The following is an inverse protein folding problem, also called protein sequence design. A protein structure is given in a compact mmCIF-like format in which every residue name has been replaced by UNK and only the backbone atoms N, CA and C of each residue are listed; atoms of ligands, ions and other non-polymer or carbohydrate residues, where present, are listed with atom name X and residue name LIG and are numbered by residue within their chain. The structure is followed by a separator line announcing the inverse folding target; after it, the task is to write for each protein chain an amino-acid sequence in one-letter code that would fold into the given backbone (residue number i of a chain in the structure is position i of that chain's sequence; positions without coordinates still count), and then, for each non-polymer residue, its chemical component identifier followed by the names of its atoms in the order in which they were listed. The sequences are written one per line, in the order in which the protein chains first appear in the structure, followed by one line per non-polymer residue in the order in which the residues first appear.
data_IF_025517685248
#
_entry.id   IF_025517685248
#
_cell.length_a   1.000
_cell.length_b   1.000
_cell.length_c   1.000
_cell.angle_alpha   90.00
_cell.angle_beta   90.00
_cell.angle_gamma   90.00
#
_symmetry.space_group_name_H-M   'P 1'
#
loop_
_entity.id
_entity.type
_entity.pdbx_description
1 polymer ?
#
# COMPACT_ATOMS: atom_id res chain seq x y z
N UNK A 1 7.10 -1.57 -8.17
CA UNK A 1 6.18 -0.90 -8.69
C UNK A 1 4.93 -0.08 -7.98
N UNK A 2 4.05 0.34 -8.44
CA UNK A 2 3.13 1.13 -7.46
C UNK A 2 1.50 1.32 -8.39
N UNK A 3 1.03 1.66 -7.69
CA UNK A 3 -0.77 1.57 -8.26
C UNK A 3 -1.41 2.70 -7.89
N UNK A 4 -2.14 3.48 -8.62
CA UNK A 4 -2.65 5.15 -8.20
C UNK A 4 -4.33 4.71 -8.53
N UNK A 5 -5.47 5.11 -7.91
CA UNK A 5 -6.82 5.47 -7.82
C UNK A 5 -7.03 6.94 -8.50
N UNK A 6 -5.93 8.22 -9.15
CA UNK A 6 -6.16 8.64 -9.67
C UNK A 6 -6.09 8.26 -11.32
N UNK A 7 -6.37 8.97 -12.54
CA UNK A 7 -6.50 8.77 -13.88
C UNK A 7 -5.23 8.59 -14.09
N UNK A 8 -4.71 8.03 -15.42
CA UNK A 8 -3.25 8.35 -15.93
C UNK A 8 -2.95 9.91 -16.23
N UNK A 9 -3.67 10.72 -16.31
CA UNK A 9 -4.01 12.35 -16.89
C UNK A 9 -3.09 12.78 -15.27
N UNK A 10 -3.78 12.71 -14.87
CA UNK A 10 -2.84 12.86 -12.85
C UNK A 10 -1.99 12.60 -12.80
N UNK A 11 -2.10 11.45 -12.46
CA UNK A 11 -0.31 10.42 -12.50
C UNK A 11 0.81 11.00 -13.41
N UNK A 12 0.53 11.37 -14.84
CA UNK A 12 1.22 12.16 -15.24
C UNK A 12 2.03 13.46 -14.77
N UNK A 13 1.28 14.19 -14.25
CA UNK A 13 1.75 15.13 -13.18
C UNK A 13 2.85 14.92 -11.60
N UNK A 14 1.80 13.68 -11.45
CA UNK A 14 2.46 13.03 -9.91
C UNK A 14 3.55 12.54 -10.25
N UNK A 15 3.67 11.87 -10.98
CA UNK A 15 4.88 10.96 -11.07
C UNK A 15 6.23 11.80 -11.10
N UNK A 16 6.52 12.91 -12.21
CA UNK A 16 7.82 13.25 -12.20
C UNK A 16 8.13 14.24 -10.90
N UNK A 17 7.26 14.96 -10.40
CA UNK A 17 7.11 15.46 -8.85
C UNK A 17 7.44 15.02 -7.89
N UNK A 18 7.14 13.76 -8.17
CA UNK A 18 7.07 13.02 -7.15
C UNK A 18 8.96 12.56 -7.22
N UNK A 19 9.56 11.89 -8.24
CA UNK A 19 11.03 11.76 -8.93
C UNK A 19 11.80 12.97 -8.29
N UNK A 20 11.26 14.24 -8.48
CA UNK A 20 12.27 15.12 -8.02
C UNK A 20 12.02 15.58 -6.10
N UNK A 21 11.68 14.18 -5.86
CA UNK A 21 11.79 14.31 -4.38
C UNK A 21 12.85 13.10 -4.02
N UNK A 22 12.88 12.57 -4.90
CA UNK A 22 13.45 10.96 -5.20
C UNK A 22 12.80 9.36 -5.11
N UNK A 23 11.75 9.53 -5.21
CA UNK A 23 10.73 8.36 -5.45
C UNK A 23 10.10 8.46 -6.69
N UNK A 24 10.66 7.26 -6.97
CA UNK A 24 11.04 6.52 -8.54
C UNK A 24 10.56 5.03 -8.79
N UNK A 25 8.86 4.91 -8.94
CA UNK A 25 9.30 3.30 -8.89
C UNK A 25 9.18 2.94 -10.13
N UNK A 26 9.91 1.81 -10.32
CA UNK A 26 9.80 0.99 -11.92
C UNK A 26 9.00 0.87 -12.56
N UNK A 27 7.52 0.96 -12.36
CA UNK A 27 6.48 0.87 -13.41
C UNK A 27 5.08 1.55 -12.26
N UNK A 28 4.00 2.01 -12.84
CA UNK A 28 3.53 3.07 -12.10
C UNK A 28 2.33 2.44 -12.97
N UNK A 29 0.74 1.83 -12.82
CA UNK A 29 -0.57 1.81 -13.03
C UNK A 29 -1.71 2.84 -12.48
N UNK A 30 -2.21 3.84 -13.29
CA UNK A 30 -3.61 4.18 -12.84
C UNK A 30 -4.47 3.49 -12.76
N UNK A 31 -5.95 4.15 -12.81
CA UNK A 31 -7.26 3.61 -12.39
C UNK A 31 -7.48 3.07 -13.95
N UNK A 32 -7.44 3.73 -14.47
CA UNK A 32 -7.81 4.00 -16.09
C UNK A 32 -6.99 3.49 -17.37
N UNK A 33 -5.51 2.91 -16.86
CA UNK A 33 -4.82 2.51 -17.61
C UNK A 33 -5.12 0.79 -17.63
N UNK A 34 -6.28 0.24 -17.41
CA UNK A 34 -6.52 -0.78 -17.68
C UNK A 34 -8.27 -0.85 -18.24
N UNK A 35 -8.36 -1.77 -19.15
CA UNK A 35 -10.49 -1.78 -19.91
C UNK A 35 -10.88 -2.39 -18.16
N UNK A 36 -10.72 -3.19 -17.50
CA UNK A 36 -11.10 -3.72 -16.22
C UNK A 36 -11.16 -3.22 -15.34
N UNK A 37 -10.56 -1.95 -15.24
CA UNK A 37 -10.53 -0.83 -13.89
C UNK A 37 -9.52 -1.05 -12.88
N UNK A 38 -9.93 -0.59 -11.75
CA UNK A 38 -8.93 -0.48 -11.12
C UNK A 38 -9.47 -1.14 -9.42
N UNK A 39 -8.84 -0.73 -8.43
CA UNK A 39 -9.15 -1.07 -6.68
C UNK A 39 -10.70 -1.22 -6.60
N UNK A 40 -11.59 -2.44 -5.95
CA UNK A 40 -10.44 -3.09 -5.32
C UNK A 40 -9.91 -4.80 -6.16
N UNK A 41 -10.63 -4.81 -7.31
CA UNK A 41 -10.28 -5.76 -8.22
C UNK A 41 -8.47 -5.60 -8.33
N UNK A 42 -7.58 -7.05 -8.49
CA UNK A 42 -6.75 -7.02 -8.53
C UNK A 42 -5.82 -6.75 -9.86
N UNK A 43 -6.40 -6.35 -10.79
CA UNK A 43 -5.62 -5.89 -12.24
C UNK A 43 -4.37 -4.96 -12.46
N UNK A 44 -4.79 -3.93 -11.45
CA UNK A 44 -3.41 -2.61 -11.64
C UNK A 44 -2.50 -3.49 -10.32
N UNK A 45 -2.49 -4.49 -9.59
CA UNK A 45 -0.94 -4.91 -8.92
C UNK A 45 -0.91 -5.82 -9.71
N UNK A 46 -1.96 -6.76 -10.51
CA UNK A 46 -1.11 -7.97 -11.46
C UNK A 46 -0.46 -7.08 -12.66
N UNK A 47 -0.67 -6.25 -13.28
CA UNK A 47 -0.09 -5.57 -14.28
C UNK A 47 1.60 -5.07 -13.70
N UNK A 48 1.29 -4.71 -12.51
CA UNK A 48 2.84 -4.49 -12.42
C UNK A 48 3.81 -5.72 -12.10
N UNK A 49 2.72 -7.02 -11.85
CA UNK A 49 3.68 -8.06 -11.49
C UNK A 49 4.72 -8.61 -12.90
N UNK A 50 3.91 -8.45 -13.85
CA UNK A 50 3.87 -8.95 -15.20
C UNK A 50 5.11 -7.85 -15.81
N UNK A 51 5.13 -6.41 -15.49
CA UNK A 51 5.51 -5.64 -16.11
C UNK A 51 7.28 -5.27 -15.31
N UNK A 52 7.09 -5.70 -14.04
CA UNK A 52 8.62 -6.13 -13.29
C UNK A 52 8.82 -7.28 -13.38
N UNK A 53 8.44 -8.48 -13.95
CA UNK A 53 9.25 -9.98 -14.84
C UNK A 53 8.81 -10.66 -12.93
N UNK A 54 7.89 -10.45 -11.59
CA UNK A 54 7.80 -11.23 -10.94
C UNK A 54 7.31 -12.36 -11.44
N UNK A 55 7.76 -13.53 -10.36
CA UNK A 55 7.47 -15.25 -10.95
C UNK A 55 6.49 -16.00 -10.12
N UNK A 56 6.89 -15.09 -8.88
CA UNK A 56 5.85 -15.89 -7.48
C UNK A 56 4.93 -14.24 -6.80
N UNK A 57 3.87 -14.36 -7.12
CA UNK A 57 2.74 -13.57 -7.03
C UNK A 57 2.85 -13.43 -5.01
N UNK A 58 3.17 -14.71 -4.89
CA UNK A 58 2.97 -15.04 -2.97
C UNK A 58 4.49 -14.38 -2.29
N UNK A 59 5.43 -13.95 -2.83
CA UNK A 59 6.38 -13.13 -2.50
C UNK A 59 6.41 -11.59 -2.92
N UNK A 60 5.01 -10.93 -3.15
CA UNK A 60 4.41 -9.79 -3.55
C UNK A 60 3.98 -9.14 -2.25
N UNK A 61 4.36 -7.77 -2.06
CA UNK A 61 3.60 -7.25 -0.89
C UNK A 61 3.08 -5.71 -1.46
N UNK A 62 1.65 -6.09 -1.06
CA UNK A 62 0.98 -4.80 -1.45
C UNK A 62 0.68 -3.89 -0.46
N UNK A 63 1.29 -2.73 -0.23
CA UNK A 63 1.06 -1.47 0.62
C UNK A 63 -0.41 -0.47 0.37
N UNK A 64 -0.60 -0.24 1.05
CA UNK A 64 -1.72 0.93 1.18
C UNK A 64 -2.19 1.38 2.74
N UNK A 65 -2.84 2.47 2.13
CA UNK A 65 -3.56 3.17 3.28
C UNK A 65 -5.37 3.17 3.45
N UNK A 66 -5.79 2.65 2.67
CA UNK A 66 -7.18 2.57 2.17
C UNK A 66 -7.56 0.89 2.26
N UNK A 67 -8.92 0.84 2.48
CA UNK A 67 -9.24 -0.27 2.19
C UNK A 67 -9.56 -1.04 0.78
N UNK A 68 -9.56 -0.59 -0.35
CA UNK A 68 -10.20 -0.96 -1.66
C UNK A 68 -8.38 -1.28 -2.14
N UNK A 69 -7.74 -0.76 -1.57
CA UNK A 69 -5.96 -1.08 -1.71
C UNK A 69 -5.81 -2.35 -1.44
N UNK A 70 -6.03 -2.02 -0.21
CA UNK A 70 -5.83 -3.95 0.75
C UNK A 70 -6.67 -5.11 0.06
N UNK A 71 -7.82 -4.71 -0.35
CA UNK A 71 -9.06 -5.77 -1.43
C UNK A 71 -8.04 -6.08 -1.95
N UNK A 72 -7.66 -4.85 -2.91
CA UNK A 72 -6.17 -4.85 -4.30
C UNK A 72 -5.12 -6.23 -4.11
N UNK A 73 -5.11 -5.69 -3.17
CA UNK A 73 -3.69 -7.31 -2.52
C UNK A 73 -3.51 -8.24 -2.67
N UNK A 74 -5.10 -8.31 -1.09
CA UNK A 74 -5.63 -9.94 -1.01
C UNK A 74 -6.41 -10.43 -2.46
N UNK A 75 -7.14 -9.94 -3.34
CA UNK A 75 -7.35 -10.40 -4.31
C UNK A 75 -6.28 -10.81 -5.73
N UNK A 76 -5.03 -10.60 -5.27
CA UNK A 76 -3.99 -10.51 -6.05
C UNK A 76 -3.46 -11.90 -5.93
N UNK A 77 -3.55 -12.24 -4.58
CA UNK A 77 -2.85 -13.11 -3.80
C UNK A 77 -1.35 -12.49 -3.42
N UNK A 78 -1.42 -11.64 -2.50
CA UNK A 78 -0.15 -10.85 -2.22
C UNK A 78 -0.25 -10.50 -0.58
N UNK A 79 0.38 -10.45 -0.49
CA UNK A 79 0.61 -9.84 1.53
C UNK A 79 0.32 -8.42 1.42
N UNK A 80 0.20 -8.08 2.20
CA UNK A 80 -0.85 -7.04 2.36
C UNK A 80 -0.46 -6.55 3.72
N UNK A 81 -0.36 -4.46 3.67
CA UNK A 81 0.07 -4.04 4.70
C UNK A 81 -0.64 -2.55 4.71
N UNK A 82 -1.29 -2.60 5.85
CA UNK A 82 -2.10 -1.20 6.01
C UNK A 82 -1.20 -0.03 6.91
N UNK A 83 -1.18 0.75 6.56
CA UNK A 83 -0.56 1.89 7.15
C UNK A 83 -1.44 2.87 7.37
N UNK A 84 -1.60 3.49 9.00
CA UNK A 84 -2.22 3.84 10.40
C UNK A 84 -1.96 5.28 10.45
N UNK A 85 -0.96 5.84 10.49
CA UNK A 85 -0.09 7.57 10.69
C UNK A 85 -0.29 8.33 9.48
N UNK A 86 0.17 7.34 8.19
CA UNK A 86 0.61 8.36 7.26
C UNK A 86 -0.38 8.10 5.97
N UNK A 87 -1.72 7.76 6.69
CA UNK A 87 -2.55 7.54 5.36
C UNK A 87 -3.71 8.52 5.12
N UNK A 88 -4.66 8.13 4.49
CA UNK A 88 -6.24 8.94 4.48
C UNK A 88 -6.63 8.82 5.97
N UNK A 89 -6.78 7.94 6.59
CA UNK A 89 -7.83 7.75 7.92
C UNK A 89 -7.16 8.20 8.96
N UNK A 90 -5.66 8.35 8.79
CA UNK A 90 -5.12 9.12 9.66
C UNK A 90 -5.55 10.67 9.79
N UNK A 91 -5.51 11.25 8.63
CA UNK A 91 -5.89 12.18 8.31
C UNK A 91 -5.08 13.85 9.07
N UNK A 92 -4.10 13.22 9.53
CA UNK A 92 -2.59 14.31 9.97
C UNK A 92 -1.81 14.75 8.75
N UNK A 93 -1.65 15.96 8.60
CA UNK A 93 -0.60 16.76 8.12
C UNK A 93 0.81 16.24 8.30
N UNK A 94 1.46 16.15 7.72
CA UNK A 94 2.95 16.09 8.46
C UNK A 94 3.24 16.93 9.62
N UNK A 95 3.42 17.91 9.68
CA UNK A 95 3.25 18.96 11.25
C UNK A 95 2.50 18.64 11.96
N UNK A 96 1.29 18.32 11.95
CA UNK A 96 0.45 17.81 12.81
C UNK A 96 0.99 16.29 13.21
N UNK A 97 1.32 15.42 12.37
CA UNK A 97 1.97 13.94 13.02
C UNK A 97 3.34 14.59 13.74
N UNK A 98 4.25 15.45 13.13
CA UNK A 98 5.43 15.62 14.12
C UNK A 98 5.66 16.19 15.52
N UNK A 99 4.27 17.12 15.78
CA UNK A 99 3.75 17.73 16.65
C UNK A 99 2.97 17.17 17.88
N UNK A 100 2.07 15.70 17.27
CA UNK A 100 0.98 14.90 18.11
C UNK A 100 1.54 13.99 19.16
N UNK A 101 0.81 14.29 20.54
CA UNK A 101 1.55 13.40 21.56
C UNK A 101 0.93 11.88 21.21
N UNK A 102 1.38 11.06 22.26
CA UNK A 102 1.07 9.60 21.80
C UNK A 102 -0.87 9.21 21.86
N UNK A 103 -1.31 10.49 22.67
CA UNK A 103 -2.38 9.95 22.77
C UNK A 103 -3.39 10.80 21.28
N UNK A 104 -2.75 11.37 20.87
CA UNK A 104 -3.15 11.73 19.82
C UNK A 104 -3.02 11.00 18.69
N UNK A 105 -2.21 10.04 18.48
CA UNK A 105 -1.65 9.33 17.58
C UNK A 105 -2.38 8.10 17.47
N UNK A 106 -2.56 7.64 19.33
CA UNK A 106 -3.31 6.51 19.35
C UNK A 106 -4.75 6.59 18.59
N UNK A 107 -5.72 7.84 19.01
CA UNK A 107 -6.67 8.04 18.49
C UNK A 107 -6.82 7.84 16.54
N UNK A 108 -5.51 8.19 16.09
CA UNK A 108 -5.83 8.40 14.67
C UNK A 108 -5.48 6.89 14.26
N UNK A 109 -4.66 6.09 15.03
CA UNK A 109 -4.62 4.62 14.79
C UNK A 109 -6.33 3.83 14.88
N UNK A 110 -6.26 4.01 15.73
CA UNK A 110 -7.95 3.80 16.50
C UNK A 110 -8.68 3.86 14.98
N UNK A 111 -8.90 5.02 15.08
CA UNK A 111 -9.72 5.73 13.86
C UNK A 111 -9.01 4.76 12.18
N UNK A 112 -8.40 4.57 12.14
CA UNK A 112 -7.60 4.05 11.04
C UNK A 112 -8.02 2.42 10.96
N UNK A 113 -7.54 1.87 12.12
CA UNK A 113 -8.09 0.19 12.54
C UNK A 113 -9.22 0.02 12.04
N UNK A 114 -10.35 0.67 12.66
CA UNK A 114 -11.54 0.67 12.45
C UNK A 114 -11.91 0.50 11.21
N UNK A 115 -11.05 0.98 9.85
CA UNK A 115 -11.59 1.20 8.40
C UNK A 115 -10.84 -0.51 7.58
N UNK A 116 -9.48 -0.64 8.58
CA UNK A 116 -8.81 -2.04 8.04
C UNK A 116 -10.00 -3.15 8.72
N UNK A 117 -10.75 -3.22 9.50
CA UNK A 117 -11.23 -4.61 9.99
C UNK A 117 -12.12 -5.20 8.95
N UNK A 118 -12.65 -5.00 8.56
CA UNK A 118 -13.60 -5.45 7.27
C UNK A 118 -11.86 -5.89 6.20
N UNK A 119 -11.30 -5.21 6.00
CA UNK A 119 -10.29 -5.82 4.78
C UNK A 119 -9.05 -6.24 5.06
N UNK A 120 -8.98 -6.80 6.76
CA UNK A 120 -7.98 -7.44 7.55
C UNK A 120 -6.54 -7.79 6.78
N UNK A 121 -5.97 -6.77 7.26
CA UNK A 121 -4.35 -6.87 6.47
C UNK A 121 -3.25 -7.91 7.14
N UNK A 122 -2.97 -8.44 6.26
CA UNK A 122 -1.34 -9.00 6.74
C UNK A 122 -1.03 -8.37 8.17
N UNK A 123 -0.79 -7.39 7.93
CA UNK A 123 0.16 -6.20 9.14
C UNK A 123 -0.55 -4.99 8.67
N UNK A 124 -0.12 -4.37 10.18
CA UNK A 124 -0.58 -2.86 10.21
C UNK A 124 0.47 -2.20 10.82
N UNK A 125 1.12 -1.27 10.42
CA UNK A 125 2.26 -0.11 10.22
C UNK A 125 1.79 1.50 10.56
N UNK A 126 2.66 2.18 11.31
CA UNK A 126 2.42 3.16 11.29
C UNK A 126 2.79 3.93 10.06
N UNK A 127 3.80 3.92 9.61
CA UNK A 127 4.17 4.89 8.77
C UNK A 127 5.15 3.42 7.67
N UNK A 128 5.33 4.28 6.12
CA UNK A 128 6.15 3.23 5.12
C UNK A 128 7.38 3.02 5.79
N UNK A 129 8.03 4.18 6.79
CA UNK A 129 9.46 3.63 7.10
C UNK A 129 9.19 2.52 8.32
N UNK A 130 8.56 1.89 8.86
CA UNK A 130 8.29 0.90 9.60
C UNK A 130 8.36 -0.39 8.52
N UNK A 131 8.11 -0.25 7.36
CA UNK A 131 7.70 -1.58 6.37
C UNK A 131 9.15 -2.53 6.12
N UNK A 132 10.30 -2.04 6.40
CA UNK A 132 11.60 -2.96 6.71
C UNK A 132 11.77 -4.56 7.57
N UNK A 133 10.89 -3.95 8.94
CA UNK A 133 10.70 -4.81 9.70
C UNK A 133 9.71 -6.04 9.30
N UNK A 134 8.59 -5.59 8.74
CA UNK A 134 7.59 -6.23 8.01
C UNK A 134 8.01 -7.35 6.79
N UNK A 135 8.98 -6.82 5.98
CA UNK A 135 9.73 -7.61 5.39
C UNK A 135 10.43 -8.73 5.49
N UNK A 136 11.39 -8.53 6.52
CA UNK A 136 12.15 -9.55 7.59
C UNK A 136 11.12 -10.69 8.44
N UNK A 137 9.73 -10.44 8.58
CA UNK A 137 8.86 -11.20 9.08
C UNK A 137 8.18 -12.32 7.96
N UNK A 138 7.78 -11.52 6.94
CA UNK A 138 7.31 -12.19 5.24
C UNK A 138 8.78 -13.23 5.04
N UNK A 139 9.93 -13.00 4.86
CA UNK A 139 10.51 -13.44 4.43
C UNK A 139 10.93 -14.55 5.14
N UNK A 140 10.63 -14.57 6.76
CA UNK A 140 10.64 -15.86 7.23
C UNK A 140 9.89 -17.04 7.51
N UNK A 141 8.23 -15.99 7.22
CA UNK A 141 6.87 -17.13 7.40
C UNK A 141 6.96 -18.16 5.90
N UNK A 142 7.64 -17.17 4.97
CA UNK A 142 7.65 -17.66 3.13
C UNK A 142 8.58 -18.93 3.25
N UNK A 143 10.10 -18.80 4.26
CA UNK A 143 10.48 -19.91 4.36
C UNK A 143 10.18 -21.13 5.23
N UNK A 144 9.05 -21.06 6.10
CA UNK A 144 8.26 -21.24 6.91
C UNK A 144 7.47 -22.05 5.81
N UNK A 145 7.25 -22.05 4.60
CA UNK A 145 5.62 -22.55 3.71
C UNK A 145 4.70 -21.82 3.96
N UNK A 146 4.67 -20.97 4.78
CA UNK A 146 3.28 -19.75 4.98
C UNK A 146 2.88 -19.32 3.08
N UNK A 147 1.98 -18.59 3.00
CA UNK A 147 1.27 -17.76 2.37
C UNK A 147 0.88 -16.69 2.86
N UNK A 148 0.55 -15.95 1.86
CA UNK A 148 -0.99 -15.07 2.19
C UNK A 148 -2.10 -15.64 2.75
#
# INVERSE_FOLDING_TARGET
GSCSGYPREVMDVLIPVAADYGYQPDYVVATDDLPQGGRPAPFMALKNVIELGVTDVKACVKVDDSAPGIFEGHNAGMWTVGLLLSGNEAGLTFEEYQAADEATLEKAREKARAKFIKSAPHYLIDTISDLPEVIVDIEQRLAAGERP
#
